data_IF_442873117413
#
_entry.id   IF_442873117413
#
_cell.length_a   1.000
_cell.length_b   1.000
_cell.length_c   1.000
_cell.angle_alpha   90.00
_cell.angle_beta   90.00
_cell.angle_gamma   90.00
#
_symmetry.space_group_name_H-M   'P 1'
#
loop_
_entity.id
_entity.type
_entity.pdbx_description
1 polymer ?
#
# COMPACT_ATOMS: atom_id res chain seq x y z
N UNK A 1 -25.42 13.58 -2.09
CA UNK A 1 -25.34 12.38 -0.60
C UNK A 1 -26.16 11.23 -1.08
N UNK A 2 -27.27 11.31 -1.07
CA UNK A 2 -28.32 10.02 -1.08
C UNK A 2 -28.58 9.50 -3.03
N UNK A 3 -28.10 10.30 -3.58
CA UNK A 3 -28.13 9.98 -4.93
C UNK A 3 -26.76 9.01 -4.72
N UNK A 4 -25.79 9.63 -4.85
CA UNK A 4 -24.03 8.48 -4.75
C UNK A 4 -24.36 7.49 -3.75
N UNK A 5 -25.06 7.68 -2.92
CA UNK A 5 -25.37 5.96 -2.06
C UNK A 5 -26.53 4.90 -2.80
N UNK A 6 -27.28 5.30 -3.37
CA UNK A 6 -28.36 4.83 -4.06
C UNK A 6 -27.62 4.31 -5.46
N UNK A 7 -26.79 5.02 -6.09
CA UNK A 7 -26.38 4.34 -7.34
C UNK A 7 -25.01 3.13 -6.86
N UNK A 8 -24.84 3.56 -5.81
CA UNK A 8 -23.76 2.82 -5.28
C UNK A 8 -24.29 1.28 -5.25
N UNK A 9 -25.24 1.29 -4.15
CA UNK A 9 -26.35 0.14 -4.13
C UNK A 9 -26.91 -0.65 -5.13
N UNK A 10 -27.06 0.28 -6.46
CA UNK A 10 -27.94 -0.47 -7.39
C UNK A 10 -26.99 -0.68 -7.92
N UNK A 11 -25.50 -0.55 -8.10
CA UNK A 11 -24.14 -0.84 -8.84
C UNK A 11 -23.74 -2.53 -8.24
N UNK A 12 -23.46 -2.23 -7.23
CA UNK A 12 -23.64 -3.84 -6.07
C UNK A 12 -24.87 -4.35 -6.60
N UNK A 13 -25.86 -4.22 -6.86
CA UNK A 13 -27.23 -5.69 -6.68
C UNK A 13 -26.76 -6.07 -8.08
N UNK A 14 -26.55 -5.08 -9.20
CA UNK A 14 -26.38 -5.54 -10.18
C UNK A 14 -25.19 -6.65 -10.79
N UNK A 15 -24.02 -6.37 -9.70
CA UNK A 15 -22.77 -7.06 -10.13
C UNK A 15 -23.38 -8.52 -9.28
N UNK A 16 -23.99 -8.63 -8.16
CA UNK A 16 -24.85 -9.69 -7.76
C UNK A 16 -25.36 -10.37 -8.70
N UNK A 17 -26.30 -10.01 -9.63
CA UNK A 17 -26.99 -10.60 -10.65
C UNK A 17 -26.26 -11.43 -11.70
N UNK A 18 -25.12 -11.26 -11.41
CA UNK A 18 -24.66 -11.97 -12.61
C UNK A 18 -23.83 -13.47 -12.34
N UNK A 19 -23.95 -13.73 -11.44
CA UNK A 19 -23.16 -14.87 -10.71
C UNK A 19 -23.78 -16.44 -10.50
N UNK A 20 -24.74 -16.55 -11.75
CA UNK A 20 -24.95 -17.66 -11.97
C UNK A 20 -24.77 -19.03 -11.85
N UNK A 21 -23.23 -19.15 -12.19
CA UNK A 21 -22.26 -20.75 -12.00
C UNK A 21 -21.02 -20.22 -11.72
N UNK A 22 -20.91 -18.85 -10.72
CA UNK A 22 -19.46 -18.53 -10.50
C UNK A 22 -19.35 -18.65 -8.99
N UNK A 23 -18.52 -19.60 -8.23
CA UNK A 23 -18.48 -19.71 -6.94
C UNK A 23 -17.53 -18.19 -6.61
N UNK A 24 -18.42 -17.48 -5.41
CA UNK A 24 -17.59 -16.58 -5.07
C UNK A 24 -16.51 -17.02 -4.10
N UNK A 25 -15.20 -16.08 -4.26
CA UNK A 25 -14.13 -17.22 -2.85
C UNK A 25 -14.15 -15.55 -2.12
N UNK A 26 -14.16 -15.64 -0.65
CA UNK A 26 -13.32 -14.87 0.11
C UNK A 26 -12.24 -15.25 0.59
N UNK A 27 -10.90 -14.28 0.92
CA UNK A 27 -9.75 -15.09 1.44
C UNK A 27 -9.18 -13.89 1.87
N UNK A 28 -7.81 -13.97 2.72
CA UNK A 28 -7.19 -13.58 3.31
C UNK A 28 -5.66 -13.27 2.63
N UNK A 29 -4.77 -11.90 3.16
CA UNK A 29 -3.59 -12.05 2.38
C UNK A 29 -2.41 -11.17 3.52
N UNK A 30 -1.59 -11.18 3.24
CA UNK A 30 -0.19 -10.33 4.51
C UNK A 30 0.98 -10.59 3.26
N UNK A 31 1.93 -10.03 4.22
CA UNK A 31 2.83 -9.97 3.34
C UNK A 31 3.60 -8.38 3.67
N UNK A 32 4.76 -8.47 3.26
CA UNK A 32 5.89 -6.71 3.20
C UNK A 32 6.32 -5.75 2.46
N UNK A 33 5.93 -4.87 2.17
CA UNK A 33 6.00 -3.70 1.42
C UNK A 33 7.33 -3.32 1.54
N UNK A 34 7.54 -2.53 0.32
CA UNK A 34 9.18 -1.63 0.50
C UNK A 34 8.50 -0.38 -0.10
N UNK A 35 8.27 0.53 0.87
CA UNK A 35 7.75 1.97 0.31
C UNK A 35 8.67 3.11 0.38
N UNK A 36 8.34 3.46 -0.69
CA UNK A 36 9.04 5.37 -0.74
C UNK A 36 8.36 6.32 -0.84
N UNK A 37 8.45 7.49 -0.41
CA UNK A 37 7.69 8.74 -0.51
C UNK A 37 9.01 9.32 -2.17
N UNK A 38 8.01 10.14 -2.94
CA UNK A 38 9.12 10.76 -4.01
C UNK A 38 8.48 11.90 -4.56
N UNK A 39 8.95 12.86 -4.36
CA UNK A 39 8.63 13.99 -4.94
C UNK A 39 9.80 14.59 -6.25
N UNK A 40 8.99 15.52 -7.30
CA UNK A 40 10.00 16.04 -8.33
C UNK A 40 9.69 17.29 -8.08
N UNK A 41 10.91 17.42 -8.43
CA UNK A 41 11.49 19.15 -8.33
C UNK A 41 13.32 19.60 -7.92
N UNK A 42 14.06 20.16 -8.17
CA UNK A 42 15.38 20.34 -7.97
C UNK A 42 15.60 20.26 -6.27
N UNK A 43 14.73 20.96 -5.85
CA UNK A 43 14.83 21.07 -4.15
C UNK A 43 14.86 20.07 -3.47
N UNK A 44 13.55 19.31 -3.85
CA UNK A 44 12.77 18.05 -3.77
C UNK A 44 13.70 16.68 -3.94
N UNK A 45 13.97 17.01 -5.10
CA UNK A 45 15.16 15.81 -5.48
C UNK A 45 16.11 15.59 -4.41
N UNK A 46 17.14 16.66 -4.24
CA UNK A 46 17.96 16.26 -3.79
C UNK A 46 17.57 16.19 -1.88
N UNK A 47 16.09 16.72 -1.36
CA UNK A 47 15.90 16.04 -0.54
C UNK A 47 14.96 14.89 -0.22
N UNK A 48 14.76 14.31 -1.67
CA UNK A 48 13.91 12.98 -1.59
C UNK A 48 15.19 11.83 -1.88
N UNK A 49 15.46 12.45 -2.78
CA UNK A 49 16.97 11.28 -3.09
C UNK A 49 17.61 10.56 -2.23
N UNK A 50 17.64 11.10 -0.72
CA UNK A 50 18.23 10.50 0.42
C UNK A 50 17.48 10.07 0.63
N UNK A 51 15.98 9.33 0.32
CA UNK A 51 15.11 8.84 1.49
C UNK A 51 14.89 7.61 1.41
N UNK A 52 15.33 6.73 2.42
CA UNK A 52 15.40 5.23 2.35
C UNK A 52 13.98 4.07 2.32
N UNK A 53 14.23 3.55 1.27
CA UNK A 53 13.03 2.43 1.74
C UNK A 53 12.48 1.88 2.87
N UNK A 54 11.13 2.57 3.36
CA UNK A 54 11.02 1.37 4.62
C UNK A 54 10.14 0.09 4.35
N UNK A 55 10.62 -0.69 5.11
CA UNK A 55 9.73 -2.03 4.97
C UNK A 55 9.03 -2.32 6.25
N UNK A 56 7.61 -2.59 5.70
CA UNK A 56 6.56 -2.21 6.68
C UNK A 56 5.34 -3.49 6.02
N UNK A 57 4.46 -3.73 6.97
CA UNK A 57 3.56 -4.46 7.08
C UNK A 57 2.62 -4.36 6.09
N UNK A 58 2.25 -5.54 5.37
CA UNK A 58 0.94 -5.47 4.71
C UNK A 58 -0.24 -6.59 4.96
N UNK A 59 -1.52 -6.01 5.68
CA UNK A 59 -2.36 -7.45 5.43
C UNK A 59 -3.85 -6.53 5.32
N UNK A 60 -4.97 -7.60 4.82
CA UNK A 60 -6.06 -7.45 4.84
C UNK A 60 -7.26 -8.87 4.26
N UNK A 61 -8.34 -8.51 3.73
CA UNK A 61 -8.89 -9.78 3.61
C UNK A 61 -9.82 -8.81 2.26
N UNK A 62 -10.17 -9.89 1.06
CA UNK A 62 -10.74 -9.80 0.04
C UNK A 62 -12.10 -11.01 -0.75
N UNK A 63 -12.80 -10.51 -1.66
CA UNK A 63 -13.58 -10.88 -1.92
C UNK A 63 -13.26 -11.25 -3.50
N UNK A 64 -13.24 -12.26 -4.46
CA UNK A 64 -13.06 -12.77 -5.70
C UNK A 64 -14.30 -13.10 -5.99
N UNK A 65 -14.90 -12.63 -6.70
CA UNK A 65 -16.05 -12.69 -7.74
C UNK A 65 -15.79 -13.07 -9.20
N UNK A 66 -16.25 -13.57 -9.55
CA UNK A 66 -16.03 -14.31 -11.11
C UNK A 66 -16.94 -13.78 -11.62
N UNK A 67 -16.20 -13.11 -13.27
CA UNK A 67 -17.08 -12.14 -14.34
C UNK A 67 -17.50 -13.14 -15.25
N UNK A 68 -16.19 -13.39 -15.68
CA UNK A 68 -16.42 -14.27 -17.28
C UNK A 68 -15.07 -15.01 -17.62
N UNK A 69 -14.46 -15.88 -17.98
CA UNK A 69 -13.45 -16.50 -19.03
C UNK A 69 -12.31 -16.41 -18.11
N UNK A 70 -11.53 -16.45 -16.85
CA UNK A 70 -10.89 -16.15 -16.22
C UNK A 70 -10.53 -14.83 -15.37
N UNK A 71 -11.51 -13.85 -15.94
CA UNK A 71 -11.76 -12.56 -15.63
C UNK A 71 -12.64 -12.73 -14.17
N UNK A 72 -12.34 -11.95 -13.25
CA UNK A 72 -12.59 -11.68 -11.51
C UNK A 72 -12.67 -10.19 -10.95
N UNK A 73 -13.98 -9.87 -10.72
CA UNK A 73 -13.48 -8.59 -9.91
C UNK A 73 -12.96 -8.99 -8.75
N UNK A 74 -11.87 -8.22 -8.02
CA UNK A 74 -11.30 -8.53 -6.38
C UNK A 74 -11.30 -6.98 -5.81
N UNK A 75 -12.41 -7.22 -4.97
CA UNK A 75 -12.39 -5.86 -3.59
C UNK A 75 -12.00 -6.44 -2.25
N UNK A 76 -11.17 -4.91 -2.26
CA UNK A 76 -10.08 -5.90 -1.01
C UNK A 76 -10.07 -4.49 -0.25
N UNK A 77 -10.26 -5.00 1.64
CA UNK A 77 -9.88 -3.93 2.30
C UNK A 77 -8.66 -4.16 2.78
N UNK A 78 -7.31 -3.39 3.78
CA UNK A 78 -6.73 -3.81 3.64
C UNK A 78 -5.71 -2.56 5.26
N UNK A 79 -5.16 -3.26 5.67
CA UNK A 79 -3.88 -2.11 6.65
C UNK A 79 -2.97 -2.43 6.10
N UNK A 80 -2.31 -0.83 6.14
CA UNK A 80 -0.84 -1.38 5.03
C UNK A 80 -0.32 0.02 5.80
N UNK A 81 0.91 -0.35 6.28
CA UNK A 81 1.80 0.94 6.56
C UNK A 81 2.80 1.39 5.35
N UNK A 82 2.90 2.61 5.19
CA UNK A 82 3.59 3.41 4.54
C UNK A 82 4.96 4.56 5.60
N UNK A 83 5.58 4.58 4.64
CA UNK A 83 6.27 5.99 4.81
C UNK A 83 7.57 6.17 4.11
N UNK A 84 9.10 7.22 5.02
CA UNK A 84 9.83 7.39 4.17
C UNK A 84 10.93 7.49 5.60
N UNK A 85 11.96 6.90 5.17
CA UNK A 85 13.27 7.37 6.26
C UNK A 85 14.30 8.15 5.68
N UNK A 86 14.48 9.18 6.56
CA UNK A 86 15.90 10.26 6.62
C UNK A 86 16.83 9.09 7.63
N UNK A 87 17.66 9.13 6.97
CA UNK A 87 19.23 8.68 7.80
C UNK A 87 20.32 9.57 7.19
N UNK A 88 20.92 10.33 8.31
CA UNK A 88 21.79 11.34 8.05
C UNK A 88 23.08 10.83 8.61
N UNK A 89 24.24 10.39 8.49
CA UNK A 89 25.55 10.05 9.04
C UNK A 89 26.37 11.35 9.68
N UNK A 90 26.02 12.69 8.76
CA UNK A 90 27.11 13.35 9.39
C UNK A 90 26.14 14.76 9.02
N UNK A 91 25.64 14.82 10.62
CA UNK A 91 25.23 16.52 10.40
C UNK A 91 26.14 17.74 10.86
N UNK A 92 27.02 17.61 11.13
CA UNK A 92 28.08 18.73 10.89
C UNK A 92 29.56 18.70 10.41
N UNK A 93 29.93 18.75 9.28
CA UNK A 93 31.38 19.15 9.32
C UNK A 93 31.51 20.64 9.79
N UNK A 94 32.32 20.68 10.74
CA UNK A 94 32.59 21.95 11.42
C UNK A 94 34.03 22.16 11.20
N UNK A 95 34.47 22.63 10.29
CA UNK A 95 36.10 23.08 10.51
C UNK A 95 37.30 21.76 10.40
N UNK A 96 36.89 20.81 9.89
CA UNK A 96 37.38 19.71 8.83
C UNK A 96 37.40 18.54 10.43
N UNK A 97 36.36 18.64 11.12
CA UNK A 97 36.21 17.64 12.21
C UNK A 97 34.66 17.25 12.10
N UNK A 98 35.04 15.68 11.53
CA UNK A 98 33.73 15.17 11.07
C UNK A 98 33.46 14.29 12.58
N UNK A 99 32.59 14.99 13.26
CA UNK A 99 31.62 14.56 14.81
C UNK A 99 30.93 13.95 14.07
N UNK A 100 30.81 12.73 14.71
CA UNK A 100 29.56 11.37 14.00
C UNK A 100 28.48 11.83 15.22
N UNK A 101 27.74 12.88 14.75
CA UNK A 101 26.00 12.97 15.16
C UNK A 101 25.35 12.32 14.31
N UNK A 102 24.91 11.28 14.49
CA UNK A 102 23.70 10.31 13.55
C UNK A 102 22.50 10.30 14.27
N UNK A 103 22.05 11.05 13.29
CA UNK A 103 20.34 10.95 13.21
C UNK A 103 18.93 10.09 12.41
N UNK A 104 18.45 9.42 12.84
CA UNK A 104 17.14 8.66 12.12
C UNK A 104 15.83 9.27 12.13
N UNK A 105 15.57 9.64 11.17
CA UNK A 105 13.99 10.15 11.95
C UNK A 105 13.33 8.79 10.23
N UNK A 106 12.36 8.63 11.12
CA UNK A 106 10.91 7.96 10.15
C UNK A 106 10.35 8.25 10.33
N UNK A 107 9.50 8.57 9.08
CA UNK A 107 7.93 8.73 9.48
C UNK A 107 7.10 7.50 9.02
N UNK A 108 6.37 7.21 9.79
CA UNK A 108 5.24 5.80 9.95
C UNK A 108 3.64 6.51 9.32
N UNK A 109 3.12 6.33 8.26
CA UNK A 109 1.69 6.16 7.87
C UNK A 109 1.06 4.97 7.79
N UNK A 110 -0.23 5.43 8.43
CA UNK A 110 -1.18 3.97 8.77
C UNK A 110 -2.22 4.69 8.07
N UNK A 111 -2.65 3.47 6.88
CA UNK A 111 -3.50 3.53 5.81
C UNK A 111 -4.53 2.62 5.86
N UNK A 112 -6.05 2.56 6.26
CA UNK A 112 -6.97 1.69 5.66
C UNK A 112 -7.24 1.41 4.42
N UNK A 113 -7.00 0.75 3.74
CA UNK A 113 -6.86 0.38 2.08
C UNK A 113 -7.67 0.08 1.05
N UNK A 114 -8.33 0.29 0.37
CA UNK A 114 -10.09 -0.16 -0.01
C UNK A 114 -9.51 -0.20 -1.63
N UNK A 115 -9.12 -1.20 -2.01
CA UNK A 115 -8.25 -1.79 -4.00
C UNK A 115 -9.42 -2.09 -4.28
N UNK A 116 -9.85 -2.07 -5.33
CA UNK A 116 -11.23 -2.46 -6.39
C UNK A 116 -10.13 -2.84 -7.66
N UNK A 117 -9.80 -3.91 -7.77
CA UNK A 117 -8.98 -4.41 -8.80
C UNK A 117 -9.88 -6.08 -9.91
N UNK A 118 -9.42 -5.35 -11.01
CA UNK A 118 -9.42 -6.66 -12.07
C UNK A 118 -8.43 -7.74 -11.84
N UNK A 119 -8.71 -8.82 -11.80
CA UNK A 119 -7.86 -10.01 -11.83
C UNK A 119 -8.78 -10.74 -12.65
N UNK A 120 -7.21 -11.58 -13.97
CA UNK A 120 -7.46 -12.17 -14.80
C UNK A 120 -6.40 -13.44 -14.64
N UNK A 121 -6.77 -14.10 -14.48
CA UNK A 121 -6.34 -15.70 -14.40
C UNK A 121 -6.41 -16.33 -15.51
N UNK A 122 -4.27 -16.68 -15.88
CA UNK A 122 -4.39 -17.55 -17.19
C UNK A 122 -4.63 -19.22 -16.90
N UNK A 123 -4.33 -19.26 -18.28
CA UNK A 123 -4.88 -21.16 -18.19
C UNK A 123 -6.38 -21.85 -17.61
N UNK A 124 -6.14 -23.08 -17.97
CA UNK A 124 -7.06 -24.03 -18.01
C UNK A 124 -8.22 -23.82 -16.58
N UNK A 125 -9.23 -24.31 -16.12
CA UNK A 125 -9.65 -24.41 -15.09
C UNK A 125 -9.36 -25.60 -14.43
N UNK A 126 -8.44 -26.60 -14.87
CA UNK A 126 -7.49 -28.14 -14.39
C UNK A 126 -6.79 -27.75 -13.79
N UNK A 127 -6.12 -26.67 -14.30
CA UNK A 127 -4.31 -26.51 -13.69
C UNK A 127 -4.41 -25.96 -12.16
N UNK A 128 -3.51 -26.74 -11.83
CA UNK A 128 -2.45 -26.71 -10.01
C UNK A 128 -2.20 -25.37 -9.95
N UNK A 129 -1.43 -25.07 -10.96
CA UNK A 129 -0.87 -23.91 -10.94
C UNK A 129 -1.08 -22.67 -12.25
N UNK A 130 -1.96 -21.34 -11.45
CA UNK A 130 -2.21 -20.54 -12.48
C UNK A 130 -1.72 -19.06 -12.49
N UNK A 131 -1.14 -18.82 -13.40
CA UNK A 131 -0.30 -17.37 -13.27
C UNK A 131 -1.83 -16.11 -13.36
N UNK A 132 -1.89 -15.08 -12.75
CA UNK A 132 -2.34 -13.99 -13.00
C UNK A 132 -2.20 -12.47 -12.92
N UNK A 133 -2.79 -11.63 -13.17
CA UNK A 133 -2.30 -10.40 -13.17
C UNK A 133 -3.95 -10.07 -12.30
N UNK A 134 -3.05 -8.42 -11.64
CA UNK A 134 -3.83 -7.80 -11.26
C UNK A 134 -3.90 -6.50 -11.11
N UNK A 135 -5.21 -5.44 -11.69
CA UNK A 135 -5.10 -4.38 -11.54
C UNK A 135 -6.08 -3.61 -11.45
N UNK A 136 -5.82 -2.53 -10.43
CA UNK A 136 -7.59 -1.03 -10.23
C UNK A 136 -6.86 -0.02 -9.56
N UNK A 137 -7.93 0.65 -9.45
CA UNK A 137 -7.46 1.35 -8.29
C UNK A 137 -7.95 1.41 -7.23
N UNK A 138 -6.84 2.08 -6.50
CA UNK A 138 -6.72 1.70 -5.01
C UNK A 138 -7.28 3.17 -3.73
N UNK A 139 -7.98 3.18 -3.03
CA UNK A 139 -8.52 4.27 -2.23
C UNK A 139 -8.39 4.08 -0.64
N UNK A 140 -6.94 5.05 -0.24
CA UNK A 140 -6.19 4.67 0.98
C UNK A 140 -6.85 5.95 1.80
N UNK A 141 -7.18 5.51 3.06
CA UNK A 141 -7.62 6.59 4.30
C UNK A 141 -6.35 6.26 5.12
N UNK A 142 -6.08 7.79 5.13
CA UNK A 142 -4.78 7.63 6.62
C UNK A 142 -5.64 7.52 7.81
N UNK A 143 -5.34 6.54 8.63
CA UNK A 143 -5.65 6.45 9.90
C UNK A 143 -4.93 6.91 10.79
N UNK A 144 -3.38 7.09 11.11
CA UNK A 144 -2.66 7.45 11.61
C UNK A 144 -0.83 7.96 11.42
N UNK A 145 -0.49 8.54 12.05
CA UNK A 145 1.08 8.95 11.44
C UNK A 145 1.93 9.30 12.95
N UNK A 146 2.62 8.31 12.93
CA UNK A 146 3.80 8.41 14.06
C UNK A 146 5.21 9.21 13.11
N UNK A 147 5.82 9.72 13.83
CA UNK A 147 7.18 10.21 13.58
C UNK A 147 7.97 9.33 14.60
N UNK A 148 9.40 8.80 14.45
CA UNK A 148 10.33 8.27 15.15
C UNK A 148 11.36 8.43 15.11
N UNK A 149 11.86 9.65 15.79
CA UNK A 149 13.24 10.35 15.66
C UNK A 149 13.81 9.69 16.42
N UNK A 150 15.08 9.09 16.58
CA UNK A 150 16.36 8.34 16.80
C UNK A 150 17.85 9.28 16.71
N UNK A 151 17.90 9.76 17.96
CA UNK A 151 19.52 10.57 17.50
C UNK A 151 20.54 9.38 18.56
N UNK A 152 21.74 9.40 17.25
CA UNK A 152 22.80 8.10 17.79
C UNK A 152 23.82 9.23 18.29
N UNK A 153 24.10 9.47 19.24
CA UNK A 153 25.95 10.02 19.77
C UNK A 153 26.59 9.26 20.27
N UNK A 154 28.16 9.55 19.76
CA UNK A 154 29.26 8.81 20.18
C UNK A 154 29.21 8.05 21.59
N UNK A 155 28.62 8.07 22.26
CA UNK A 155 28.69 7.61 23.68
C UNK A 155 27.29 7.16 24.06
N UNK A 156 26.20 7.65 23.34
CA UNK A 156 24.86 6.99 24.17
C UNK A 156 23.83 7.01 23.23
N UNK A 157 22.93 5.87 22.90
CA UNK A 157 21.87 5.73 22.39
C UNK A 157 20.97 6.15 22.81
N UNK A 158 20.23 7.26 22.73
CA UNK A 158 18.75 7.52 22.60
C UNK A 158 17.48 7.04 22.64
N UNK A 159 16.96 6.99 23.78
CA UNK A 159 15.72 6.28 23.51
C UNK A 159 14.71 6.45 22.40
N UNK A 160 14.09 6.06 21.33
CA UNK A 160 13.21 6.18 20.45
C UNK A 160 11.88 7.45 20.53
N UNK A 161 11.82 7.99 20.49
CA UNK A 161 11.00 9.48 21.04
C UNK A 161 9.86 9.46 19.82
N UNK A 162 8.77 8.61 19.92
CA UNK A 162 7.70 8.73 19.58
C UNK A 162 6.65 10.14 19.59
N UNK A 163 6.55 10.81 18.65
CA UNK A 163 5.44 11.77 18.23
C UNK A 163 4.22 11.72 17.90
N UNK A 164 3.21 11.53 18.25
CA UNK A 164 2.19 11.51 16.95
C UNK A 164 2.31 12.76 15.96
N UNK A 165 1.41 12.63 14.80
CA UNK A 165 2.08 13.92 14.00
C UNK A 165 0.63 14.35 13.72
N UNK A 166 -0.29 15.69 14.26
CA UNK A 166 -1.15 16.32 13.76
C UNK A 166 -1.54 16.17 12.47
N UNK A 167 -2.48 15.14 12.25
CA UNK A 167 -3.03 14.95 11.01
C UNK A 167 -4.00 16.16 9.97
N UNK A 168 -4.10 17.24 10.47
CA UNK A 168 -4.22 18.40 10.05
C UNK A 168 -3.78 18.90 8.70
N UNK A 169 -2.00 18.17 8.35
CA UNK A 169 -1.29 18.71 7.12
C UNK A 169 -1.10 18.03 6.09
N UNK A 170 -1.73 16.70 6.55
CA UNK A 170 -1.69 15.55 5.45
C UNK A 170 -3.31 15.14 5.17
N UNK A 171 -3.56 15.21 3.58
CA UNK A 171 -4.32 14.60 2.90
C UNK A 171 -4.76 13.87 3.66
N UNK A 172 -6.12 13.29 4.48
CA UNK A 172 -6.13 12.42 4.90
C UNK A 172 -6.83 11.03 3.60
N UNK A 173 -6.97 11.63 2.67
CA UNK A 173 -7.42 10.98 1.25
C UNK A 173 -6.58 10.66 0.01
N UNK A 174 -6.18 9.58 -0.24
CA UNK A 174 -5.52 9.37 -1.25
C UNK A 174 -5.80 8.29 -2.32
N UNK A 175 -5.75 8.96 -3.79
CA UNK A 175 -6.37 7.87 -4.81
C UNK A 175 -4.76 7.23 -5.61
N UNK A 176 -5.15 5.94 -5.45
CA UNK A 176 -4.30 5.62 -6.33
C UNK A 176 -4.60 4.34 -6.98
N UNK A 177 -3.50 3.79 -7.75
CA UNK A 177 -3.23 2.77 -9.14
C UNK A 177 -2.21 1.28 -8.21
N UNK A 178 -2.97 0.26 -8.52
CA UNK A 178 -2.17 -0.78 -8.25
C UNK A 178 -2.20 -1.63 -9.19
N UNK A 179 -0.75 -2.48 -9.80
CA UNK A 179 -0.59 -3.70 -10.91
C UNK A 179 0.28 -4.75 -9.85
N UNK A 180 -0.38 -6.01 -10.44
CA UNK A 180 0.49 -6.91 -9.84
C UNK A 180 0.40 -8.07 -10.83
N UNK A 181 1.23 -9.44 -10.72
CA UNK A 181 1.29 -10.39 -11.10
C UNK A 181 1.71 -11.69 -9.79
N UNK A 182 1.04 -12.49 -9.93
CA UNK A 182 1.14 -13.81 -9.16
C UNK A 182 1.10 -14.99 -9.58
N UNK A 183 1.07 -15.88 -8.74
CA UNK A 183 0.99 -17.72 -8.76
C UNK A 183 -0.02 -18.02 -8.21
N UNK A 184 -1.06 -18.52 -8.42
CA UNK A 184 -2.21 -19.14 -7.12
C UNK A 184 -1.95 -20.81 -7.44
N UNK A 185 -2.34 -22.08 -6.56
CA UNK A 185 -2.20 -22.72 -6.42
C UNK A 185 -3.38 -23.45 -5.47
N UNK A 186 -3.90 -24.70 -5.92
CA UNK A 186 -5.36 -25.43 -5.72
C UNK A 186 -4.47 -26.16 -4.83
N UNK A 187 -5.74 -25.75 -3.41
CA UNK A 187 -4.33 -27.01 -2.46
C UNK A 187 -6.52 -27.69 -2.06
N UNK A 188 -6.51 -28.26 -2.42
CA UNK A 188 -8.20 -28.75 -2.11
C UNK A 188 -9.17 -27.89 -2.77
N UNK A 189 -9.96 -27.78 -1.73
CA UNK A 189 -11.02 -26.72 -1.97
C UNK A 189 -10.22 -25.03 -1.83
N UNK A 190 -9.33 -24.80 -1.32
CA UNK A 190 -8.72 -23.55 -1.13
C UNK A 190 -7.77 -23.59 -2.38
N UNK A 191 -7.40 -21.78 -2.34
CA UNK A 191 -6.61 -21.63 -3.33
C UNK A 191 -5.10 -21.08 -2.65
N UNK A 192 -4.21 -21.36 -2.23
CA UNK A 192 -3.08 -20.61 -2.01
C UNK A 192 -2.31 -19.77 -3.05
N UNK A 193 -2.14 -18.60 -2.44
CA UNK A 193 -1.45 -17.33 -3.78
C UNK A 193 0.00 -16.92 -3.31
N UNK A 194 0.52 -16.56 -3.95
CA UNK A 194 2.03 -15.23 -3.93
C UNK A 194 1.92 -14.47 -4.66
N UNK A 195 2.33 -13.33 -4.70
CA UNK A 195 1.76 -11.92 -5.06
C UNK A 195 2.51 -11.03 -4.92
N UNK A 196 3.18 -10.20 -6.54
CA UNK A 196 4.21 -9.06 -6.18
C UNK A 196 3.18 -7.88 -7.16
N UNK A 197 3.19 -6.74 -5.86
CA UNK A 197 2.14 -5.46 -6.70
C UNK A 197 3.14 -4.14 -6.73
N UNK A 198 2.96 -3.54 -7.34
CA UNK A 198 3.61 -2.28 -7.40
C UNK A 198 2.21 -0.98 -7.38
N UNK A 199 2.19 -0.37 -6.48
CA UNK A 199 1.20 1.06 -6.03
C UNK A 199 1.86 1.79 -6.11
N UNK A 200 1.23 2.99 -6.91
CA UNK A 200 1.72 4.40 -7.03
C UNK A 200 0.13 5.23 -6.50
N UNK A 201 0.51 6.32 -6.13
CA UNK A 201 -0.41 7.34 -4.84
C UNK A 201 -0.75 8.40 -6.54
N UNK A 202 -1.80 8.60 -6.70
CA UNK A 202 -2.16 9.81 -7.47
C UNK A 202 -2.48 11.22 -7.21
N UNK A 203 -2.32 10.93 -6.00
CA UNK A 203 -2.90 12.02 -5.21
C UNK A 203 -2.06 12.75 -3.97
N UNK A 204 -1.79 14.07 -3.71
CA UNK A 204 -1.13 14.58 -3.11
C UNK A 204 -1.01 14.28 -1.75
N UNK A 205 0.21 13.77 -1.06
CA UNK A 205 0.33 13.73 0.26
C UNK A 205 -0.52 14.53 1.61
N UNK A 206 0.10 15.76 1.06
CA UNK A 206 0.16 17.23 1.65
C UNK A 206 0.05 18.05 1.07
N UNK A 207 -1.25 18.56 1.80
CA UNK A 207 -2.01 19.65 1.54
C UNK A 207 -1.94 21.19 2.37
N UNK A 208 -0.51 21.79 2.29
CA UNK A 208 -0.61 22.87 3.04
C UNK A 208 -0.32 24.00 2.04
N UNK A 209 -0.52 25.33 2.95
CA UNK A 209 -1.30 26.84 1.54
C UNK A 209 0.15 27.17 1.00
N UNK A 210 1.07 26.91 2.01
CA UNK A 210 2.49 27.67 1.95
C UNK A 210 3.22 26.92 0.66
N UNK A 211 3.60 25.35 0.41
CA UNK A 211 4.33 24.82 -0.22
C UNK A 211 3.13 23.32 -1.13
N UNK A 212 3.02 23.63 -2.27
CA UNK A 212 2.62 22.62 -3.05
C UNK A 212 3.63 21.81 -3.69
N UNK A 213 4.43 20.58 -2.73
CA UNK A 213 4.92 19.74 -3.34
C UNK A 213 4.39 19.34 -3.79
N UNK A 214 4.75 18.06 -4.89
CA UNK A 214 3.93 17.30 -5.15
C UNK A 214 4.63 15.72 -5.27
N UNK A 215 4.35 15.74 -3.76
CA UNK A 215 4.91 14.36 -3.21
C UNK A 215 3.67 13.06 -3.43
N UNK A 216 4.49 11.64 -3.96
CA UNK A 216 3.72 10.96 -4.41
C UNK A 216 4.13 9.97 -3.73
N UNK A 217 3.30 8.61 -3.02
CA UNK A 217 3.73 7.75 -2.37
C UNK A 217 3.89 6.60 -3.43
N UNK A 218 5.19 5.66 -3.43
CA UNK A 218 5.19 4.47 -4.02
C UNK A 218 5.58 3.34 -3.25
N UNK A 219 5.33 1.91 -3.43
CA UNK A 219 5.87 0.47 -2.81
C UNK A 219 5.32 -0.50 -3.52
N UNK A 220 6.47 -0.77 -3.36
CA UNK A 220 6.42 -2.61 -4.01
C UNK A 220 6.28 -3.25 -2.89
N UNK A 221 5.16 -4.02 -2.94
CA UNK A 221 4.53 -4.96 -2.12
C UNK A 221 4.62 -6.86 -2.49
N UNK A 222 5.22 -7.77 -1.64
CA UNK A 222 5.19 -9.42 -1.92
C UNK A 222 4.32 -9.62 -0.83
N UNK A 223 3.15 -10.51 -1.27
CA UNK A 223 2.27 -10.80 -0.84
C UNK A 223 2.16 -12.27 -0.57
N UNK A 224 1.69 -12.74 0.46
CA UNK A 224 0.69 -14.91 0.28
C UNK A 224 -0.25 -14.38 1.22
N UNK A 225 -0.91 -15.45 0.47
CA UNK A 225 -2.42 -15.10 0.83
C UNK A 225 -3.55 -16.58 0.37
N UNK A 226 -4.54 -16.74 0.97
CA UNK A 226 -5.65 -17.70 1.49
C UNK A 226 -7.18 -17.33 0.67
N UNK A 227 -7.21 -18.27 -0.23
CA UNK A 227 -8.62 -17.96 -0.87
C UNK A 227 -9.72 -18.79 -0.17
N UNK A 228 -10.85 -19.06 0.00
CA UNK A 228 -11.65 -20.29 0.34
C UNK A 228 -12.95 -19.73 -0.43
N UNK A 229 -13.93 -20.41 -1.34
CA UNK A 229 -14.91 -20.40 -2.01
C UNK A 229 -16.22 -20.69 -0.93
N UNK A 230 -17.25 -19.40 -1.32
CA UNK A 230 -18.35 -19.15 -0.79
C UNK A 230 -18.72 -20.44 -1.00
N UNK A 231 -20.06 -21.36 -0.26
CA UNK A 231 -21.24 -22.32 -0.62
C UNK A 231 -22.23 -21.22 -0.82
#
# INVERSE_FOLDING_TARGET
>A
MKTICNSLVVFLLIAVSFSTNAQVSMGVRGGASLSKTTGHGNFIENFTGNMDYIVSGNGGIFLQIPITGGLSFRPELAYKQSGAGLSSNNLLDLAGVNIPLGGTIRQRLTYVQAPLLLQYDFGDNGSIVKPYIVVGPSFNYLADGKIVSRADLILFRSQPMRTDIGLGAFSRFEVGGVGGAGLSFAVGQAKVFVEGRYERGFTRVYDTPVVSVPVHNQSFSALVGLAIPLR
#
